data_IF_474226575432
#
_entry.id   IF_474226575432
#
_cell.length_a   1.000
_cell.length_b   1.000
_cell.length_c   1.000
_cell.angle_alpha   90.00
_cell.angle_beta   90.00
_cell.angle_gamma   90.00
#
_symmetry.space_group_name_H-M   'P 1'
#
loop_
_entity.id
_entity.type
_entity.pdbx_description
1 polymer ?
#
# COMPACT_ATOMS: atom_id res chain seq x y z
N UNK A 1 -46.18 5.72 33.88
CA UNK A 1 -45.34 5.98 32.75
C UNK A 1 -45.94 3.72 31.92
N UNK A 2 -45.75 3.68 30.81
CA UNK A 2 -46.04 2.47 30.14
C UNK A 2 -44.69 2.52 29.57
N UNK A 3 -44.60 0.84 29.51
CA UNK A 3 -42.85 0.57 28.90
C UNK A 3 -43.84 -0.51 27.51
N UNK A 4 -43.15 -0.01 26.52
CA UNK A 4 -43.32 -0.63 24.85
C UNK A 4 -42.16 -1.47 24.78
N UNK A 5 -42.21 -2.78 24.32
CA UNK A 5 -41.19 -3.23 23.59
C UNK A 5 -41.71 -4.14 22.50
N UNK A 6 -40.73 -3.48 21.48
CA UNK A 6 -40.96 -3.90 20.00
C UNK A 6 -40.34 -4.93 19.68
N UNK A 7 -40.77 -6.37 19.97
CA UNK A 7 -40.13 -7.50 19.33
C UNK A 7 -40.50 -8.26 18.18
N UNK A 8 -39.40 -8.43 17.02
CA UNK A 8 -39.49 -9.46 15.90
C UNK A 8 -40.24 -10.21 16.58
N UNK A 9 -41.09 -10.73 15.84
CA UNK A 9 -41.43 -12.15 16.07
C UNK A 9 -40.41 -13.70 16.15
N UNK A 10 -39.60 -13.36 15.61
CA UNK A 10 -38.84 -14.75 15.38
C UNK A 10 -38.12 -14.66 16.67
N UNK A 11 -37.74 -13.76 17.01
CA UNK A 11 -36.92 -14.00 18.80
C UNK A 11 -37.67 -14.14 19.36
N UNK A 12 -39.20 -14.12 19.60
CA UNK A 12 -39.78 -14.75 20.69
C UNK A 12 -40.22 -16.39 21.11
N UNK A 13 -39.80 -16.72 19.96
CA UNK A 13 -39.57 -18.33 19.96
C UNK A 13 -38.28 -18.70 19.92
N UNK A 14 -36.86 -17.84 20.12
CA UNK A 14 -35.80 -17.98 19.95
C UNK A 14 -35.00 -19.18 20.95
N UNK A 15 -35.21 -20.04 21.43
CA UNK A 15 -34.33 -20.67 22.23
C UNK A 15 -32.71 -20.82 22.97
N UNK A 16 -32.27 -19.88 22.31
CA UNK A 16 -30.83 -19.25 22.21
C UNK A 16 -30.21 -18.62 23.31
N UNK A 17 -28.67 -18.64 23.61
CA UNK A 17 -28.46 -16.97 24.44
C UNK A 17 -28.06 -16.30 22.73
N UNK A 18 -28.78 -15.23 23.26
CA UNK A 18 -28.35 -14.07 22.18
C UNK A 18 -28.25 -12.67 22.54
N UNK A 19 -27.50 -11.67 22.05
CA UNK A 19 -27.89 -10.64 22.57
C UNK A 19 -28.87 -9.57 21.52
N UNK A 20 -29.67 -8.47 22.13
CA UNK A 20 -30.72 -7.68 21.59
C UNK A 20 -30.06 -6.27 21.57
N UNK A 21 -29.80 -6.23 20.39
CA UNK A 21 -29.36 -4.57 19.83
C UNK A 21 -31.04 -3.82 19.06
N UNK A 22 -30.48 -2.58 19.74
CA UNK A 22 -31.95 -1.68 19.19
C UNK A 22 -32.00 -0.41 19.55
N UNK A 23 -32.82 0.52 20.09
CA UNK A 23 -32.86 2.03 20.65
C UNK A 23 -33.56 2.30 21.21
N UNK A 24 -33.29 2.91 22.72
CA UNK A 24 -34.34 3.33 23.69
C UNK A 24 -34.73 4.66 23.50
N UNK A 25 -36.14 5.03 23.80
CA UNK A 25 -36.88 6.87 24.03
C UNK A 25 -37.04 6.55 24.99
N UNK A 26 -37.11 7.45 25.93
CA UNK A 26 -37.50 8.04 27.08
C UNK A 26 -38.65 9.32 26.90
N UNK A 27 -39.54 9.41 26.74
CA UNK A 27 -40.83 10.14 26.61
C UNK A 27 -41.86 10.24 27.70
N UNK A 28 -42.90 10.46 27.62
CA UNK A 28 -43.79 10.09 28.63
C UNK A 28 -43.56 8.47 28.74
N UNK A 29 -43.65 8.01 27.94
CA UNK A 29 -43.44 6.35 27.24
C UNK A 29 -41.95 6.06 27.45
N UNK A 30 -41.94 4.47 28.33
CA UNK A 30 -40.48 4.07 27.66
C UNK A 30 -40.49 3.45 26.53
N UNK A 31 -39.79 3.53 25.41
CA UNK A 31 -39.78 2.68 24.26
C UNK A 31 -38.81 1.90 23.78
N UNK A 32 -38.90 0.40 23.82
CA UNK A 32 -37.58 -0.40 23.34
C UNK A 32 -37.81 -0.72 21.85
N UNK A 33 -37.03 -0.43 21.03
CA UNK A 33 -36.80 -0.77 19.69
C UNK A 33 -35.92 -1.79 19.47
N UNK A 34 -36.05 -3.17 19.43
CA UNK A 34 -35.38 -4.35 19.15
C UNK A 34 -35.07 -4.79 17.73
N UNK A 35 -34.06 -4.41 17.19
CA UNK A 35 -33.79 -4.53 15.80
C UNK A 35 -33.47 -6.11 15.46
N UNK A 36 -32.50 -6.28 16.07
CA UNK A 36 -30.88 -6.58 15.51
C UNK A 36 -30.43 -7.47 16.86
N UNK A 37 -30.21 -8.57 16.45
CA UNK A 37 -30.10 -9.76 17.32
C UNK A 37 -28.46 -10.77 16.99
N UNK A 38 -27.61 -10.94 17.74
CA UNK A 38 -26.37 -11.76 17.77
C UNK A 38 -26.59 -12.91 18.72
N UNK A 39 -25.84 -14.30 17.97
CA UNK A 39 -25.40 -15.44 19.38
C UNK A 39 -24.68 -14.74 20.67
N UNK A 40 -24.60 -14.84 21.62
CA UNK A 40 -24.09 -14.60 23.14
C UNK A 40 -23.18 -16.08 23.10
N UNK A 41 -21.77 -16.02 22.78
CA UNK A 41 -21.04 -16.76 23.39
C UNK A 41 -19.93 -16.79 25.07
N UNK A 42 -20.38 -17.75 25.69
CA UNK A 42 -20.37 -17.23 26.38
C UNK A 42 -18.20 -17.16 27.19
N UNK A 43 -17.51 -18.01 25.93
CA UNK A 43 -15.81 -18.45 26.11
C UNK A 43 -15.58 -17.31 25.48
N UNK A 44 -15.70 -16.15 24.91
CA UNK A 44 -14.54 -15.29 24.79
C UNK A 44 -14.40 -14.06 25.93
N UNK A 45 -12.96 -14.29 26.29
CA UNK A 45 -12.41 -13.54 27.35
C UNK A 45 -11.92 -11.92 27.12
N UNK A 46 -12.92 -11.34 26.62
CA UNK A 46 -13.24 -9.99 26.23
C UNK A 46 -14.67 -9.36 26.01
N UNK A 47 -15.21 -8.86 27.10
CA UNK A 47 -16.51 -8.35 27.16
C UNK A 47 -16.77 -7.23 26.73
N UNK A 48 -16.67 -7.03 25.49
CA UNK A 48 -16.39 -6.31 24.52
C UNK A 48 -18.03 -5.86 23.94
N UNK A 49 -18.77 -5.01 23.97
CA UNK A 49 -20.24 -5.10 23.08
C UNK A 49 -19.82 -4.81 21.71
N UNK A 50 -20.02 -5.67 21.08
CA UNK A 50 -19.78 -5.24 19.42
C UNK A 50 -20.73 -4.20 19.15
N UNK A 51 -20.15 -3.25 19.05
CA UNK A 51 -21.20 -2.03 18.16
C UNK A 51 -21.52 -2.08 16.85
N UNK A 52 -22.73 -2.81 16.31
CA UNK A 52 -23.63 -2.75 14.90
C UNK A 52 -23.68 -1.28 15.01
N UNK A 53 -23.19 -0.86 13.89
CA UNK A 53 -23.67 0.36 13.49
C UNK A 53 -24.96 0.93 14.11
N UNK A 54 -24.73 2.05 14.36
CA UNK A 54 -25.66 2.92 14.96
C UNK A 54 -26.65 2.37 16.00
N UNK A 55 -26.49 1.08 16.42
CA UNK A 55 -27.87 0.71 17.55
C UNK A 55 -26.72 0.12 18.76
N UNK A 56 -27.21 0.05 19.69
CA UNK A 56 -26.98 -0.23 21.39
C UNK A 56 -27.56 -1.62 21.53
N UNK A 57 -26.30 -1.93 22.50
CA UNK A 57 -26.62 -2.97 23.10
C UNK A 57 -28.22 -2.78 24.89
N UNK A 58 -29.25 -3.29 23.89
CA UNK A 58 -30.36 -3.48 24.89
C UNK A 58 -30.20 -4.72 25.96
N UNK A 59 -29.77 -5.85 25.77
CA UNK A 59 -29.68 -6.70 26.75
C UNK A 59 -29.98 -8.51 25.96
N UNK A 60 -29.79 -9.57 26.63
CA UNK A 60 -29.73 -10.06 25.95
C UNK A 60 -30.94 -11.09 26.34
N UNK A 61 -31.49 -12.32 25.63
CA UNK A 61 -31.99 -13.99 25.81
C UNK A 61 -31.07 -15.13 26.38
N UNK A 62 -31.21 -15.25 27.94
CA UNK A 62 -30.84 -16.11 28.82
C UNK A 62 -31.52 -17.59 28.83
N UNK A 63 -30.79 -18.31 29.22
CA UNK A 63 -31.56 -19.30 29.66
C UNK A 63 -31.59 -19.60 31.13
N UNK A 64 -33.07 -19.99 31.87
CA UNK A 64 -33.36 -19.58 32.96
C UNK A 64 -32.75 -20.25 34.11
N UNK A 65 -31.80 -21.34 34.05
CA UNK A 65 -30.84 -22.03 34.68
C UNK A 65 -29.68 -20.82 34.95
N UNK A 66 -29.24 -20.63 33.83
CA UNK A 66 -28.06 -19.34 34.25
C UNK A 66 -28.43 -18.54 34.91
N UNK A 67 -28.94 -17.66 34.63
CA UNK A 67 -29.57 -16.64 35.22
C UNK A 67 -30.06 -16.96 37.61
N UNK A 68 -30.43 -18.17 37.13
CA UNK A 68 -30.42 -18.71 38.34
C UNK A 68 -28.87 -19.20 39.32
N UNK A 69 -27.97 -19.23 38.84
CA UNK A 69 -26.93 -20.03 39.13
C UNK A 69 -26.36 -18.42 39.46
N UNK A 70 -26.25 -17.07 38.90
CA UNK A 70 -25.26 -15.72 38.57
C UNK A 70 -26.95 -14.66 39.00
N UNK A 71 -27.29 -14.50 39.98
CA UNK A 71 -28.37 -13.75 40.01
C UNK A 71 -27.70 -12.15 39.93
N UNK A 72 -26.45 -11.45 39.84
CA UNK A 72 -25.79 -10.38 39.30
C UNK A 72 -25.80 -10.69 37.71
N UNK A 73 -25.83 -11.26 37.61
CA UNK A 73 -25.54 -11.07 35.54
C UNK A 73 -25.96 -10.18 34.82
N UNK A 74 -27.12 -9.81 35.25
CA UNK A 74 -27.76 -8.42 34.22
C UNK A 74 -26.97 -7.02 34.89
N UNK A 75 -26.51 -6.80 36.05
CA UNK A 75 -25.71 -5.70 36.23
C UNK A 75 -24.18 -6.26 35.67
N UNK A 76 -23.43 -7.11 35.51
CA UNK A 76 -22.35 -7.56 35.04
C UNK A 76 -22.63 -7.10 33.35
N UNK A 77 -23.76 -7.53 32.59
CA UNK A 77 -23.62 -7.15 31.63
C UNK A 77 -24.22 -5.88 30.63
N UNK A 78 -24.43 -4.76 31.83
CA UNK A 78 -25.01 -3.72 31.49
C UNK A 78 -26.46 -3.81 30.85
N UNK A 79 -27.29 -4.79 31.30
CA UNK A 79 -28.29 -5.25 30.74
C UNK A 79 -29.69 -4.22 30.93
N UNK A 80 -30.60 -3.54 29.79
CA UNK A 80 -31.72 -2.85 30.20
C UNK A 80 -32.59 -3.63 30.11
N UNK A 81 -32.85 -4.73 29.09
CA UNK A 81 -34.29 -5.85 29.03
C UNK A 81 -33.41 -6.90 28.75
N UNK A 82 -34.10 -8.25 30.01
CA UNK A 82 -33.77 -9.94 29.47
C UNK A 82 -34.99 -10.34 29.39
N UNK A 83 -34.13 -11.38 28.76
CA UNK A 83 -35.97 -12.05 27.93
C UNK A 83 -35.26 -13.74 28.97
N UNK A 84 -35.94 -14.43 29.38
CA UNK A 84 -35.41 -15.42 29.82
C UNK A 84 -36.21 -17.25 29.17
N UNK A 85 -35.65 -17.78 29.02
CA UNK A 85 -36.30 -19.27 28.07
C UNK A 85 -36.02 -20.49 28.70
N UNK A 86 -37.20 -21.50 29.42
CA UNK A 86 -36.87 -22.63 29.84
C UNK A 86 -36.83 -23.65 28.90
N UNK A 87 -36.50 -24.94 28.54
CA UNK A 87 -36.69 -25.77 27.98
C UNK A 87 -38.10 -26.62 28.23
N UNK A 88 -38.69 -26.12 29.16
CA UNK A 88 -39.87 -27.18 28.98
C UNK A 88 -41.16 -26.08 28.30
N UNK A 89 -41.04 -24.68 28.50
CA UNK A 89 -42.27 -23.54 28.37
C UNK A 89 -42.13 -23.07 26.84
N UNK A 90 -43.52 -22.87 26.00
CA UNK A 90 -42.82 -22.87 24.61
C UNK A 90 -42.14 -21.26 24.13
N UNK A 91 -42.80 -20.44 25.23
CA UNK A 91 -42.27 -19.31 24.82
C UNK A 91 -41.27 -18.58 25.29
N UNK A 92 -40.69 -17.16 25.71
CA UNK A 92 -39.71 -16.89 26.27
C UNK A 92 -40.29 -15.77 27.43
N UNK A 93 -40.03 -15.38 28.59
CA UNK A 93 -40.76 -14.85 29.87
C UNK A 93 -39.89 -13.39 29.58
N UNK A 94 -40.08 -12.68 30.32
CA UNK A 94 -39.21 -11.05 30.68
C UNK A 94 -38.68 -11.40 31.91
N UNK A 95 -37.52 -11.47 31.92
CA UNK A 95 -36.81 -12.09 33.33
C UNK A 95 -36.47 -10.47 33.94
N UNK A 96 -36.24 -9.56 33.15
CA UNK A 96 -35.60 -8.55 34.10
C UNK A 96 -35.79 -7.00 33.33
N UNK A 97 -35.89 -6.07 33.53
CA UNK A 97 -36.05 -4.77 32.96
C UNK A 97 -35.42 -3.52 34.34
N UNK A 98 -34.24 -2.73 33.39
CA UNK A 98 -33.24 -2.02 34.19
C UNK A 98 -33.74 -0.90 34.22
N UNK A 99 -34.50 -0.56 33.83
CA UNK A 99 -35.32 0.84 33.63
C UNK A 99 -36.83 0.97 34.24
N UNK A 100 -37.03 1.06 35.62
CA UNK A 100 -38.55 0.76 36.68
C UNK A 100 -39.02 2.27 36.71
N UNK A 101 -40.40 2.80 36.07
CA UNK A 101 -40.77 3.99 36.64
C UNK A 101 -41.17 4.02 37.79
N UNK A 102 -41.39 5.40 38.77
CA UNK A 102 -42.07 4.93 39.77
C UNK A 102 -43.85 4.85 40.37
N UNK A 103 -44.56 5.10 38.90
CA UNK A 103 -46.00 4.62 38.90
C UNK A 103 -45.97 3.79 37.41
N UNK A 104 -46.03 2.77 37.62
CA UNK A 104 -45.73 2.00 36.58
C UNK A 104 -47.06 1.54 35.99
N UNK A 105 -47.94 1.90 34.68
CA UNK A 105 -49.16 1.85 34.33
C UNK A 105 -49.27 -0.46 33.86
N UNK A 106 -48.38 0.17 33.14
CA UNK A 106 -48.50 -1.39 32.12
C UNK A 106 -47.46 -1.93 31.48
N UNK A 107 -46.64 -3.18 30.97
CA UNK A 107 -45.88 -3.43 30.16
C UNK A 107 -46.51 -4.34 28.83
N UNK A 108 -46.26 -3.56 27.79
CA UNK A 108 -46.46 -4.07 26.40
C UNK A 108 -45.83 -4.42 25.46
N UNK A 109 -45.65 -5.88 25.24
CA UNK A 109 -44.52 -6.55 24.32
C UNK A 109 -45.41 -6.51 22.60
N UNK A 110 -44.67 -5.96 22.22
CA UNK A 110 -45.66 -5.59 20.18
C UNK A 110 -44.75 -6.53 19.41
N UNK A 111 -45.53 -7.66 18.97
CA UNK A 111 -44.36 -8.59 18.60
C UNK A 111 -45.07 -8.01 16.44
N UNK A 112 -43.40 -7.69 16.03
CA UNK A 112 -43.80 -7.55 14.73
C UNK A 112 -43.00 -8.11 13.81
N UNK A 113 -43.19 -8.42 12.36
CA UNK A 113 -42.66 -9.52 11.74
C UNK A 113 -42.38 -8.60 10.38
N UNK A 114 -40.47 -8.99 10.68
CA UNK A 114 -39.41 -7.96 10.32
C UNK A 114 -39.79 -7.71 8.63
N UNK A 115 -40.17 -8.64 7.91
CA UNK A 115 -40.40 -8.56 6.27
C UNK A 115 -41.60 -7.62 6.29
N UNK A 116 -42.87 -7.97 6.95
CA UNK A 116 -43.55 -6.80 6.64
C UNK A 116 -43.62 -5.38 6.76
N UNK A 117 -43.17 -5.34 7.64
CA UNK A 117 -42.12 -4.10 8.08
C UNK A 117 -41.45 -3.15 6.87
N UNK A 118 -40.61 -4.17 6.33
CA UNK A 118 -39.95 -3.67 5.25
C UNK A 118 -40.43 -3.78 4.13
N UNK A 119 -41.75 -4.44 3.56
CA UNK A 119 -42.33 -4.86 2.52
C UNK A 119 -43.03 -3.67 2.14
N UNK A 120 -43.84 -2.73 3.36
CA UNK A 120 -44.60 -1.68 3.50
C UNK A 120 -43.63 0.11 2.42
N UNK A 121 -42.12 -0.16 2.19
CA UNK A 121 -41.80 0.94 1.23
C UNK A 121 -41.86 0.88 0.34
N UNK A 122 -41.99 -0.14 -0.51
CA UNK A 122 -41.82 -0.66 -2.04
C UNK A 122 -42.94 0.14 -2.87
N UNK A 123 -43.80 0.69 -2.06
CA UNK A 123 -45.38 1.22 -2.92
C UNK A 123 -45.36 2.65 -3.22
N UNK A 124 -44.48 3.58 -2.54
CA UNK A 124 -44.69 4.91 -2.39
C UNK A 124 -43.13 5.80 -2.36
N UNK A 125 -43.08 5.97 -3.66
CA UNK A 125 -41.82 7.01 -4.61
C UNK A 125 -42.29 8.23 -4.35
N UNK A 126 -43.64 8.18 -4.54
CA UNK A 126 -44.18 9.67 -5.17
C UNK A 126 -45.33 10.46 -4.13
N UNK A 127 -44.37 10.96 -2.68
CA UNK A 127 -44.90 11.87 -1.82
C UNK A 127 -44.43 11.53 -0.65
N UNK A 128 -43.63 12.50 0.22
CA UNK A 128 -43.54 12.89 1.36
C UNK A 128 -42.43 13.97 1.75
N UNK A 129 -42.92 15.27 1.18
CA UNK A 129 -41.94 16.36 1.79
C UNK A 129 -42.25 16.53 3.17
N UNK A 130 -41.59 17.24 3.92
CA UNK A 130 -41.05 17.36 5.25
C UNK A 130 -42.69 17.94 5.66
N UNK A 131 -43.58 17.39 6.83
CA UNK A 131 -44.69 18.56 7.27
C UNK A 131 -43.62 19.28 8.61
N UNK A 132 -43.67 20.47 8.41
CA UNK A 132 -43.07 21.52 9.30
C UNK A 132 -44.46 21.55 10.36
N UNK A 133 -44.22 21.63 11.71
CA UNK A 133 -45.19 21.93 12.96
C UNK A 133 -45.92 21.54 12.82
N UNK A 134 -45.91 21.32 14.52
CA UNK A 134 -47.30 21.39 15.08
C UNK A 134 -48.15 19.73 15.22
N UNK A 135 -48.16 19.79 16.45
CA UNK A 135 -48.76 19.05 17.29
C UNK A 135 -49.34 17.27 17.20
N UNK A 136 -48.94 16.50 18.51
CA UNK A 136 -49.53 15.34 18.80
C UNK A 136 -49.12 14.19 18.23
N UNK A 137 -48.22 13.02 19.23
CA UNK A 137 -47.88 12.33 19.07
C UNK A 137 -46.91 11.51 18.23
N UNK A 138 -45.69 11.45 18.42
CA UNK A 138 -44.14 11.25 17.77
C UNK A 138 -45.11 9.39 17.48
N UNK A 139 -45.25 9.22 16.53
CA UNK A 139 -46.09 8.18 16.06
C UNK A 139 -44.76 6.74 16.23
N UNK A 140 -44.90 6.32 17.41
CA UNK A 140 -43.84 5.33 17.56
C UNK A 140 -43.62 3.97 16.67
N UNK A 141 -44.47 3.59 15.72
CA UNK A 141 -44.22 3.07 14.33
C UNK A 141 -43.31 3.44 13.34
N UNK A 142 -43.34 4.85 13.27
CA UNK A 142 -42.54 5.80 12.95
C UNK A 142 -41.15 5.12 12.56
N UNK A 143 -40.77 5.82 14.22
CA UNK A 143 -39.33 5.52 14.53
C UNK A 143 -38.62 3.89 13.98
N UNK A 144 -39.77 2.58 14.53
CA UNK A 144 -39.29 1.58 14.29
C UNK A 144 -39.29 1.13 13.05
N UNK A 145 -39.95 1.97 12.04
CA UNK A 145 -39.63 1.50 10.42
C UNK A 145 -38.49 2.28 10.02
N UNK A 146 -38.14 3.50 10.51
CA UNK A 146 -36.52 4.11 10.38
C UNK A 146 -35.74 3.37 10.84
N UNK A 147 -35.73 2.67 11.98
CA UNK A 147 -34.53 1.69 12.53
C UNK A 147 -34.19 0.61 12.03
N UNK A 148 -35.35 -0.04 10.95
CA UNK A 148 -35.72 -1.40 10.16
C UNK A 148 -34.99 -0.87 9.02
N UNK A 149 -35.05 0.40 8.26
CA UNK A 149 -34.49 0.83 7.11
C UNK A 149 -32.93 1.22 6.96
N UNK A 150 -32.43 1.16 8.56
CA UNK A 150 -31.01 2.14 8.21
C UNK A 150 -29.81 0.26 7.35
N UNK A 151 -30.66 -0.66 7.81
CA UNK A 151 -29.75 -2.02 7.39
C UNK A 151 -30.64 -2.16 5.80
N UNK A 152 -31.20 -1.36 5.26
CA UNK A 152 -31.54 -2.11 3.66
C UNK A 152 -30.63 -0.99 2.57
N UNK A 153 -30.12 -0.17 2.84
CA UNK A 153 -29.33 0.75 2.12
C UNK A 153 -27.86 0.49 1.92
N UNK A 154 -27.42 -0.77 2.55
CA UNK A 154 -26.02 -1.23 2.47
C UNK A 154 -26.33 -2.38 1.15
N UNK A 155 -27.76 -2.50 0.56
CA UNK A 155 -28.24 -4.18 -0.56
C UNK A 155 -29.15 -3.15 -1.03
N UNK A 156 -28.87 -2.19 -2.57
CA UNK A 156 -28.77 -2.27 -3.96
C UNK A 156 -28.48 -3.32 -4.61
N UNK A 157 -29.24 -4.18 -5.16
CA UNK A 157 -28.51 -5.55 -5.67
C UNK A 157 -28.45 -5.04 -7.46
N UNK A 158 -26.96 -4.68 -7.46
CA UNK A 158 -26.58 -4.62 -8.60
C UNK A 158 -25.13 -5.40 -8.72
N UNK A 159 -24.88 -6.32 -9.28
CA UNK A 159 -23.67 -6.99 -9.23
C UNK A 159 -22.99 -7.93 -7.66
N UNK A 160 -24.48 -8.71 -7.48
CA UNK A 160 -23.71 -9.60 -6.64
C UNK A 160 -22.46 -10.75 -6.59
N UNK A 161 -22.34 -11.17 -8.07
CA UNK A 161 -21.36 -11.81 -8.38
C UNK A 161 -20.03 -11.15 -8.56
N UNK A 162 -19.86 -9.73 -9.21
CA UNK A 162 -18.74 -8.66 -9.21
C UNK A 162 -18.25 -8.58 -7.63
N UNK A 163 -19.22 -8.24 -6.67
CA UNK A 163 -19.24 -7.27 -5.10
C UNK A 163 -18.98 -8.89 -4.40
N UNK A 164 -19.29 -10.15 -4.46
CA UNK A 164 -18.52 -11.26 -3.95
C UNK A 164 -17.15 -11.76 -4.33
N UNK A 165 -16.77 -12.08 -5.79
CA UNK A 165 -15.53 -11.95 -6.61
C UNK A 165 -14.79 -10.90 -6.07
N UNK A 166 -14.82 -9.51 -5.55
CA UNK A 166 -14.11 -8.38 -4.96
C UNK A 166 -13.84 -8.63 -3.79
N UNK A 167 -14.82 -9.19 -2.87
CA UNK A 167 -14.48 -9.29 -1.33
C UNK A 167 -13.67 -10.77 -1.04
N UNK A 168 -13.97 -11.57 -2.10
CA UNK A 168 -13.11 -12.97 -1.93
C UNK A 168 -11.35 -12.28 -2.29
N UNK A 169 -11.34 -11.28 -3.50
CA UNK A 169 -10.04 -11.09 -3.41
C UNK A 169 -9.30 -10.01 -2.94
N UNK A 170 -10.10 -9.08 -2.12
CA UNK A 170 -9.68 -8.58 -0.98
C UNK A 170 -9.24 -9.03 0.25
N UNK A 171 -10.27 -9.94 0.49
CA UNK A 171 -9.62 -11.03 1.86
C UNK A 171 -8.75 -12.14 1.73
N UNK A 172 -8.14 -12.66 0.24
CA UNK A 172 -6.95 -12.86 0.11
C UNK A 172 -5.80 -12.04 -0.06
N UNK A 173 -6.10 -11.14 -0.40
CA UNK A 173 -5.17 -9.77 -0.58
C UNK A 173 -4.68 -9.50 0.88
N UNK A 174 -5.33 -9.75 2.20
CA UNK A 174 -4.77 -9.02 2.87
C UNK A 174 -3.76 -10.19 4.20
N UNK A 175 -3.97 -11.15 3.95
CA UNK A 175 -2.93 -12.37 4.15
C UNK A 175 -1.27 -12.58 3.77
N UNK A 176 -1.13 -11.69 2.81
CA UNK A 176 -0.06 -11.48 2.33
C UNK A 176 0.79 -9.80 2.95
N UNK A 177 0.04 -9.28 3.09
CA UNK A 177 0.25 -8.28 3.65
C UNK A 177 0.76 -7.72 5.07
N UNK A 178 -0.69 -9.05 5.75
CA UNK A 178 0.27 -9.52 7.38
C UNK A 178 1.37 -10.17 7.73
N UNK A 179 1.48 -10.66 6.34
CA UNK A 179 2.92 -11.87 6.43
C UNK A 179 3.92 -10.80 5.93
N UNK A 180 3.84 -10.00 4.98
CA UNK A 180 5.09 -8.36 4.82
C UNK A 180 5.44 -8.06 6.44
N UNK A 181 4.02 -7.54 6.75
CA UNK A 181 4.09 -6.52 7.65
C UNK A 181 5.11 -7.02 9.52
N UNK A 182 4.71 -8.55 8.95
CA UNK A 182 5.57 -9.32 10.27
C UNK A 182 6.94 -9.45 9.94
N UNK A 183 7.22 -10.20 8.76
CA UNK A 183 8.85 -9.91 8.48
C UNK A 183 9.34 -8.74 8.44
N UNK A 184 9.26 -7.45 8.05
CA UNK A 184 9.16 -6.39 8.29
C UNK A 184 9.61 -5.78 9.74
N UNK A 185 8.92 -5.90 10.50
CA UNK A 185 9.03 -5.33 12.54
C UNK A 185 10.12 -6.19 12.94
N UNK A 186 10.79 -7.38 11.91
CA UNK A 186 11.77 -7.96 12.46
C UNK A 186 13.10 -6.98 12.40
N UNK A 187 13.55 -7.28 13.39
CA UNK A 187 14.92 -5.73 13.55
C UNK A 187 16.62 -6.42 12.86
N UNK A 188 16.61 -7.63 12.34
CA UNK A 188 17.48 -7.87 11.69
C UNK A 188 17.00 -7.32 10.56
N UNK A 189 15.89 -8.21 9.74
CA UNK A 189 15.60 -7.47 8.16
C UNK A 189 15.19 -6.10 8.12
N UNK A 190 15.05 -5.47 8.81
CA UNK A 190 14.45 -3.68 8.85
C UNK A 190 15.76 -3.42 8.92
N UNK A 191 17.33 -3.85 9.46
CA UNK A 191 18.55 -3.21 9.17
C UNK A 191 19.15 -3.40 7.14
N UNK A 192 18.42 -4.66 7.49
CA UNK A 192 19.28 -4.53 5.93
C UNK A 192 17.92 -4.06 4.92
N UNK A 193 16.51 -4.17 4.99
CA UNK A 193 15.50 -4.07 4.17
C UNK A 193 15.35 -2.72 3.90
N UNK A 194 16.14 -1.85 5.13
CA UNK A 194 16.29 0.13 5.26
C UNK A 194 16.47 0.63 3.98
N UNK A 195 17.30 -0.08 3.36
CA UNK A 195 18.07 0.69 2.32
C UNK A 195 17.60 0.53 0.78
N UNK A 196 16.21 -0.45 1.05
CA UNK A 196 16.33 -0.84 -0.08
C UNK A 196 14.79 0.05 -0.48
N UNK A 197 14.19 0.06 -1.63
CA UNK A 197 13.24 0.86 -2.48
C UNK A 197 11.56 0.00 -1.99
N UNK A 198 11.66 -0.97 -1.79
CA UNK A 198 10.42 -1.86 -1.66
C UNK A 198 10.02 -1.72 0.31
N UNK A 199 10.77 -1.31 0.77
CA UNK A 199 10.73 -1.15 2.61
C UNK A 199 10.60 0.23 2.96
N UNK A 200 11.08 1.18 1.68
CA UNK A 200 10.52 2.36 2.10
C UNK A 200 9.12 3.01 1.29
N UNK A 201 9.29 2.19 0.27
CA UNK A 201 7.75 2.26 -0.52
C UNK A 201 6.81 1.47 0.49
N UNK A 202 6.72 0.35 1.39
CA UNK A 202 5.65 -0.30 2.16
C UNK A 202 5.53 0.40 3.48
N UNK A 203 6.73 1.25 3.98
CA UNK A 203 6.50 2.44 5.15
C UNK A 203 5.61 3.60 4.46
N UNK A 204 5.66 3.71 3.77
CA UNK A 204 4.96 4.92 2.60
C UNK A 204 3.26 4.52 2.50
N UNK A 205 3.60 3.41 2.25
CA UNK A 205 2.05 2.77 2.04
C UNK A 205 1.06 2.18 3.17
N UNK A 206 2.02 1.92 4.14
CA UNK A 206 1.34 1.91 5.73
C UNK A 206 0.68 3.26 6.26
N UNK A 207 1.36 3.92 6.00
CA UNK A 207 1.15 5.67 6.41
C UNK A 207 -0.21 6.24 5.86
N UNK A 208 -0.13 5.99 4.34
CA UNK A 208 -1.30 6.18 3.84
C UNK A 208 -2.56 5.59 4.16
N UNK A 209 -2.21 4.00 4.09
CA UNK A 209 -3.51 3.12 4.77
C UNK A 209 -4.29 3.60 6.11
N UNK A 210 -3.36 3.72 6.74
CA UNK A 210 -3.74 4.59 8.58
C UNK A 210 -4.14 5.66 8.45
N UNK A 211 -4.25 6.30 7.22
CA UNK A 211 -4.74 7.63 7.75
C UNK A 211 -6.35 7.69 6.50
N UNK A 212 -6.63 6.57 6.26
CA UNK A 212 -8.31 6.29 5.95
C UNK A 212 -8.33 7.19 4.65
N UNK A 213 -7.80 7.95 3.72
CA UNK A 213 -8.09 9.34 2.93
C UNK A 213 -8.13 8.47 1.70
N UNK A 214 -7.41 7.57 1.29
CA UNK A 214 -7.12 7.51 -0.25
C UNK A 214 -7.37 5.83 -0.61
N UNK A 215 -8.06 5.03 0.71
CA UNK A 215 -8.45 3.89 0.12
C UNK A 215 -8.56 3.50 -1.66
N UNK A 216 -9.34 4.27 -1.99
CA UNK A 216 -9.95 3.86 -3.37
C UNK A 216 -8.55 3.70 -4.08
N UNK A 217 -6.93 4.68 -3.87
CA UNK A 217 -6.34 4.25 -4.84
C UNK A 217 -5.42 2.96 -4.47
N UNK A 218 -5.50 2.73 -3.34
CA UNK A 218 -4.85 1.30 -2.55
C UNK A 218 -5.46 0.16 -3.71
N UNK A 219 -7.14 0.36 -3.55
CA UNK A 219 -7.69 -0.71 -4.26
C UNK A 219 -7.48 -0.31 -5.89
N UNK A 220 -7.24 0.79 -6.61
CA UNK A 220 -7.05 0.49 -7.70
C UNK A 220 -5.58 0.07 -7.90
N UNK A 221 -4.50 -0.31 -7.27
CA UNK A 221 -3.30 -0.32 -7.06
C UNK A 221 -3.09 -1.97 -6.72
N UNK A 222 -3.75 -2.33 -5.97
CA UNK A 222 -4.30 -3.66 -6.12
C UNK A 222 -4.75 -4.47 -7.58
N UNK A 223 -5.83 -4.05 -7.80
CA UNK A 223 -6.54 -4.39 -9.12
C UNK A 223 -5.62 -4.20 -10.20
N UNK A 224 -4.45 -2.99 -10.75
CA UNK A 224 -3.71 -2.76 -11.32
C UNK A 224 -2.75 -3.89 -11.24
N UNK A 225 -2.44 -4.20 -10.20
CA UNK A 225 -1.11 -5.74 -9.56
C UNK A 225 -1.54 -6.25 -10.00
N UNK A 226 -2.75 -6.83 -9.84
CA UNK A 226 -3.24 -8.34 -10.25
C UNK A 226 -3.21 -8.65 -11.64
N UNK A 227 -4.19 -7.78 -12.06
CA UNK A 227 -3.79 -7.86 -13.88
C UNK A 227 -2.66 -7.54 -14.24
N UNK A 228 -1.85 -6.83 -14.39
CA UNK A 228 -0.20 -7.37 -14.09
C UNK A 228 0.33 -8.94 -14.13
N UNK A 229 -0.31 -9.17 -12.85
CA UNK A 229 0.37 -10.45 -12.73
C UNK A 229 0.01 -11.85 -13.66
N UNK A 230 -1.63 -11.40 -13.80
CA UNK A 230 -1.75 -12.01 -14.60
C UNK A 230 -1.75 -12.30 -15.91
N UNK A 231 -1.39 -11.11 -16.27
CA UNK A 231 -0.72 -10.81 -17.49
C UNK A 231 0.95 -11.36 -17.59
N UNK A 232 1.52 -11.00 -16.68
CA UNK A 232 3.02 -11.93 -16.73
C UNK A 232 2.99 -13.40 -16.48
N UNK A 233 1.88 -14.29 -15.75
CA UNK A 233 1.56 -15.70 -15.90
C UNK A 233 0.85 -15.88 -17.04
N UNK A 234 0.28 -15.30 -17.77
CA UNK A 234 -0.11 -15.78 -19.27
C UNK A 234 0.13 -15.90 -20.15
N UNK A 235 1.22 -14.83 -20.70
CA UNK A 235 1.90 -14.41 -21.56
C UNK A 235 2.62 -15.96 -21.12
N UNK A 236 2.72 -17.33 -21.76
CA UNK A 236 3.36 -18.26 -21.83
C UNK A 236 4.65 -18.19 -22.54
N UNK A 237 5.88 -17.52 -21.96
CA UNK A 237 7.36 -17.80 -21.77
C UNK A 237 7.81 -17.81 -20.30
N UNK A 238 8.30 -18.48 -19.68
CA UNK A 238 9.19 -18.68 -18.71
C UNK A 238 9.54 -16.61 -18.66
N UNK A 239 9.07 -15.94 -18.04
CA UNK A 239 9.38 -14.64 -17.97
C UNK A 239 10.69 -14.32 -17.25
N UNK A 240 12.01 -15.25 -17.15
CA UNK A 240 12.73 -14.98 -17.05
C UNK A 240 13.61 -14.68 -18.02
N UNK A 241 13.03 -15.27 -19.47
CA UNK A 241 13.72 -15.54 -20.82
C UNK A 241 14.10 -13.88 -21.14
N UNK A 242 13.03 -13.19 -20.88
CA UNK A 242 13.15 -11.66 -21.43
C UNK A 242 13.81 -10.76 -21.04
N UNK A 243 13.89 -11.21 -19.60
CA UNK A 243 15.11 -10.66 -18.62
C UNK A 243 16.66 -11.29 -19.48
N UNK A 244 16.81 -12.00 -19.79
CA UNK A 244 18.32 -12.48 -20.22
C UNK A 244 18.66 -11.74 -21.46
N UNK A 245 17.28 -11.59 -22.73
CA UNK A 245 17.47 -11.35 -23.57
C UNK A 245 17.52 -9.86 -23.84
N UNK A 246 17.45 -8.89 -23.01
CA UNK A 246 17.20 -7.49 -22.52
C UNK A 246 18.94 -7.51 -21.71
N UNK A 247 19.23 -9.01 -21.17
CA UNK A 247 20.59 -8.59 -20.60
C UNK A 247 21.38 -8.74 -21.17
N UNK A 248 21.71 -9.74 -22.59
CA UNK A 248 22.57 -9.63 -23.81
C UNK A 248 22.19 -8.49 -24.75
N UNK A 249 21.11 -8.06 -24.65
CA UNK A 249 21.24 -6.67 -25.16
C UNK A 249 22.12 -5.41 -24.53
N UNK A 250 21.77 -5.48 -23.56
CA UNK A 250 22.68 -4.28 -22.72
C UNK A 250 23.86 -4.87 -23.11
N UNK A 251 24.47 -6.05 -22.95
CA UNK A 251 26.02 -6.28 -22.60
C UNK A 251 26.33 -5.96 -24.46
N UNK A 252 25.62 -6.37 -25.32
CA UNK A 252 25.67 -5.87 -26.47
C UNK A 252 25.59 -4.80 -26.89
N UNK A 253 24.86 -3.27 -26.19
CA UNK A 253 25.26 -2.34 -26.37
C UNK A 253 26.28 -1.59 -25.39
N UNK A 254 26.91 -2.11 -24.69
CA UNK A 254 27.99 -1.88 -24.15
C UNK A 254 29.23 -2.23 -24.77
N UNK A 255 29.68 -3.57 -25.28
CA UNK A 255 30.11 -3.63 -26.53
C UNK A 255 30.46 -2.64 -28.04
N UNK A 256 29.26 -2.20 -28.43
CA UNK A 256 28.85 -1.67 -29.18
C UNK A 256 29.50 -0.07 -28.66
N UNK A 257 29.09 0.61 -27.43
CA UNK A 257 29.99 1.64 -27.21
C UNK A 257 31.24 1.40 -27.00
N UNK A 258 31.73 0.51 -26.42
CA UNK A 258 33.57 0.37 -26.63
C UNK A 258 34.18 0.29 -27.65
N UNK A 259 33.76 -0.67 -29.10
CA UNK A 259 33.66 -0.30 -30.30
C UNK A 259 33.77 1.42 -30.97
N UNK A 260 33.18 2.01 -30.77
CA UNK A 260 32.88 3.27 -30.85
C UNK A 260 33.97 4.24 -30.08
N UNK A 261 34.67 3.79 -29.00
CA UNK A 261 35.54 4.63 -28.16
C UNK A 261 36.74 3.97 -28.71
N UNK A 262 36.99 2.83 -29.37
CA UNK A 262 38.53 2.49 -30.33
C UNK A 262 38.04 3.10 -31.07
N UNK A 263 37.06 3.20 -32.18
CA UNK A 263 37.44 4.24 -33.93
C UNK A 263 37.54 5.53 -33.72
N UNK A 264 37.61 6.32 -32.77
CA UNK A 264 38.27 7.59 -32.09
C UNK A 264 36.77 8.40 -32.29
N UNK A 265 36.11 8.26 -31.26
CA UNK A 265 34.79 8.82 -30.90
C UNK A 265 34.53 10.49 -31.06
N UNK A 266 33.97 10.85 -31.76
CA UNK A 266 33.62 12.43 -32.35
C UNK A 266 34.84 13.25 -33.30
N UNK A 267 35.49 12.14 -33.59
CA UNK A 267 37.20 12.90 -34.06
C UNK A 267 38.47 13.27 -33.07
N UNK A 268 37.97 12.90 -32.19
CA UNK A 268 39.19 13.29 -30.60
C UNK A 268 39.97 12.18 -31.19
N UNK A 269 41.22 12.41 -30.99
CA UNK A 269 42.41 11.68 -31.16
C UNK A 269 42.93 10.76 -29.82
N UNK A 270 42.21 9.82 -29.16
CA UNK A 270 42.80 9.56 -27.81
C UNK A 270 44.19 8.91 -28.14
N UNK A 271 44.60 8.71 -26.92
CA UNK A 271 46.32 8.28 -26.71
C UNK A 271 45.59 6.54 -27.14
N UNK A 272 46.24 5.94 -27.95
CA UNK A 272 46.58 5.01 -28.68
C UNK A 272 46.23 3.45 -27.49
N UNK A 273 47.79 3.57 -26.88
CA UNK A 273 48.07 2.65 -25.66
C UNK A 273 47.03 2.88 -24.50
N UNK A 274 46.85 3.70 -24.17
CA UNK A 274 45.59 3.81 -23.19
C UNK A 274 44.12 3.92 -23.52
N UNK A 275 44.18 4.17 -24.62
CA UNK A 275 42.60 3.26 -25.03
C UNK A 275 42.94 2.08 -24.96
N UNK A 276 43.07 1.38 -25.92
CA UNK A 276 43.26 -0.03 -25.73
C UNK A 276 43.51 -0.81 -24.40
N UNK A 277 44.42 -0.40 -23.62
CA UNK A 277 44.34 -0.77 -22.21
C UNK A 277 43.13 -0.72 -21.10
N UNK A 278 42.45 0.33 -21.75
CA UNK A 278 41.08 0.71 -21.15
C UNK A 278 39.89 -0.50 -21.50
N UNK A 279 40.25 -0.08 -23.27
CA UNK A 279 39.03 -1.07 -23.62
C UNK A 279 39.24 -2.63 -23.71
N UNK A 280 40.40 -3.30 -23.35
CA UNK A 280 40.87 -4.78 -22.62
C UNK A 280 40.11 -4.84 -21.27
N UNK A 281 40.37 -3.62 -20.37
CA UNK A 281 39.71 -3.72 -18.74
C UNK A 281 38.34 -3.47 -18.92
N UNK A 282 37.82 -3.11 -19.67
CA UNK A 282 36.07 -2.79 -19.69
C UNK A 282 35.66 -3.89 -20.50
N UNK A 283 36.20 -4.45 -21.46
CA UNK A 283 35.39 -5.81 -22.48
C UNK A 283 35.92 -6.96 -21.58
N UNK A 284 36.94 -7.09 -20.99
CA UNK A 284 37.22 -8.15 -19.90
C UNK A 284 36.26 -8.13 -18.71
N UNK A 285 35.60 -6.90 -18.14
CA UNK A 285 34.52 -6.96 -16.97
C UNK A 285 33.05 -6.92 -17.66
N UNK A 286 33.14 -6.92 -18.87
CA UNK A 286 31.72 -6.34 -19.30
C UNK A 286 31.29 -8.64 -19.57
N UNK A 287 32.74 -9.13 -19.78
CA UNK A 287 32.67 -10.31 -20.07
C UNK A 287 32.42 -10.80 -18.87
N UNK A 288 33.18 -10.68 -17.44
CA UNK A 288 33.00 -11.21 -15.98
C UNK A 288 31.31 -11.11 -15.58
N UNK A 289 30.89 -10.15 -16.19
CA UNK A 289 29.32 -9.58 -16.09
C UNK A 289 28.69 -10.32 -16.33
N UNK A 290 28.84 -10.64 -18.02
CA UNK A 290 27.87 -11.85 -18.76
C UNK A 290 27.77 -13.10 -18.03
N UNK A 291 29.31 -13.66 -17.58
CA UNK A 291 29.60 -15.04 -17.11
C UNK A 291 28.65 -14.47 -15.46
N UNK A 292 28.89 -13.66 -14.83
CA UNK A 292 28.15 -13.80 -13.49
C UNK A 292 26.70 -13.44 -13.98
N UNK A 293 25.69 -13.11 -14.69
CA UNK A 293 24.68 -13.06 -15.31
C UNK A 293 24.17 -14.33 -15.80
N UNK A 294 24.89 -14.92 -16.68
CA UNK A 294 24.27 -16.92 -16.65
C UNK A 294 24.18 -17.33 -15.22
N UNK A 295 25.44 -17.45 -14.83
CA UNK A 295 25.61 -18.01 -13.34
C UNK A 295 24.23 -17.95 -12.12
N UNK A 296 23.89 -16.54 -12.24
CA UNK A 296 22.87 -16.06 -11.68
C UNK A 296 21.18 -16.32 -11.86
N UNK A 297 21.53 -16.47 -13.46
CA UNK A 297 20.04 -16.55 -14.29
C UNK A 297 18.90 -17.22 -13.44
N UNK A 298 18.81 -19.01 -12.59
CA UNK A 298 18.13 -19.63 -12.26
C UNK A 298 17.88 -18.64 -11.12
N UNK A 299 18.04 -17.75 -9.75
CA UNK A 299 17.92 -16.98 -9.06
C UNK A 299 17.04 -16.01 -9.80
N UNK A 300 17.80 -15.36 -10.81
CA UNK A 300 16.97 -14.09 -11.42
C UNK A 300 15.39 -14.37 -11.79
N UNK A 301 15.12 -15.33 -12.46
CA UNK A 301 14.27 -16.05 -12.50
C UNK A 301 12.61 -16.33 -11.62
N UNK A 302 14.00 -17.03 -10.63
CA UNK A 302 12.38 -16.84 -9.33
C UNK A 302 12.25 -15.40 -8.75
N UNK A 303 13.16 -14.47 -8.85
CA UNK A 303 12.66 -13.47 -8.23
C UNK A 303 12.16 -12.60 -8.71
N UNK A 304 11.53 -13.20 -10.55
CA UNK A 304 10.86 -12.60 -10.78
C UNK A 304 9.10 -12.86 -11.11
N UNK A 305 9.32 -14.24 -10.93
CA UNK A 305 8.14 -14.80 -10.48
C UNK A 305 7.75 -14.04 -9.10
N UNK A 306 8.46 -14.31 -8.30
CA UNK A 306 8.18 -13.40 -6.56
C UNK A 306 7.74 -12.14 -7.09
N UNK A 307 8.44 -11.36 -8.15
CA UNK A 307 7.58 -10.03 -8.67
C UNK A 307 6.15 -9.98 -8.93
N UNK A 308 6.27 -11.25 -9.78
CA UNK A 308 4.95 -11.32 -10.11
C UNK A 308 3.61 -11.88 -8.89
N UNK A 309 4.06 -12.74 -7.94
CA UNK A 309 3.44 -12.75 -6.60
C UNK A 309 3.05 -11.80 -5.91
N UNK A 310 3.94 -10.94 -5.75
CA UNK A 310 3.50 -9.97 -4.95
C UNK A 310 2.93 -8.57 -5.52
N UNK A 311 2.28 -8.86 -7.08
CA UNK A 311 1.17 -8.43 -7.44
C UNK A 311 0.07 -8.43 -6.76
N UNK A 312 0.08 -9.29 -6.04
CA UNK A 312 -1.16 -9.49 -4.86
C UNK A 312 -1.37 -8.06 -3.70
N UNK A 313 0.00 -7.53 -3.77
CA UNK A 313 -0.16 -6.44 -2.54
C UNK A 313 -0.24 -5.09 -3.17
N UNK A 314 -0.24 -4.92 -4.29
CA UNK A 314 -0.55 -3.35 -5.61
C UNK A 314 0.73 -3.57 -6.87
N UNK A 315 0.59 -2.95 -7.70
CA UNK A 315 1.76 -2.68 -8.70
C UNK A 315 2.68 -1.39 -8.56
N UNK A 316 2.29 -0.86 -7.51
CA UNK A 316 3.61 0.32 -6.68
C UNK A 316 4.62 -0.98 -5.79
N UNK A 317 3.81 -1.94 -5.20
CA UNK A 317 5.00 -2.64 -5.35
C UNK A 317 5.93 -3.66 -5.62
N UNK A 318 5.16 -4.03 -6.81
CA UNK A 318 6.09 -4.82 -8.61
C UNK A 318 6.74 -3.76 -8.94
N UNK A 319 6.70 -2.03 -8.85
CA UNK A 319 7.67 -0.93 -9.89
C UNK A 319 8.99 -1.68 -8.55
N UNK A 320 8.76 -1.15 -7.29
CA UNK A 320 9.65 -0.92 -6.28
C UNK A 320 10.63 -2.25 -6.33
N UNK A 321 9.95 -3.52 -6.20
CA UNK A 321 10.69 -4.58 -6.48
C UNK A 321 11.76 -4.19 -7.98
N UNK A 322 10.93 -4.36 -8.78
CA UNK A 322 11.49 -3.39 -10.18
C UNK A 322 13.02 -2.88 -10.29
N UNK A 323 12.50 -1.72 -9.46
CA UNK A 323 13.63 -0.58 -9.41
C UNK A 323 14.78 -1.30 -8.59
N UNK A 324 14.73 -2.29 -7.46
CA UNK A 324 15.79 -2.75 -6.95
C UNK A 324 16.58 -3.74 -7.91
N UNK A 325 16.02 -4.44 -8.68
CA UNK A 325 16.61 -5.01 -9.41
C UNK A 325 17.63 -4.60 -10.12
N UNK A 326 16.61 -3.71 -11.01
CA UNK A 326 17.27 -2.60 -11.97
C UNK A 326 19.01 -2.21 -11.16
N UNK A 327 18.57 -1.60 -10.19
CA UNK A 327 20.18 -1.44 -9.20
C UNK A 327 21.04 -2.57 -9.04
N UNK A 328 20.52 -3.70 -8.95
CA UNK A 328 21.27 -4.62 -8.64
C UNK A 328 21.87 -4.92 -10.14
N UNK A 329 21.69 -5.03 -11.27
CA UNK A 329 21.98 -5.22 -12.51
C UNK A 329 22.56 -4.16 -12.88
N UNK A 330 22.75 -2.68 -12.63
CA UNK A 330 23.41 -1.78 -13.12
C UNK A 330 24.26 -1.54 -12.51
N UNK A 331 24.78 -2.65 -11.18
CA UNK A 331 26.10 -2.76 -10.50
C UNK A 331 27.46 -2.35 -11.39
N UNK A 332 27.71 -2.90 -12.22
CA UNK A 332 28.33 -2.78 -13.32
C UNK A 332 29.08 -1.51 -13.50
N UNK A 333 27.91 -1.19 -14.51
CA UNK A 333 28.20 0.59 -14.84
C UNK A 333 28.40 1.83 -13.23
N UNK A 334 27.72 1.19 -12.17
CA UNK A 334 28.08 1.71 -11.43
C UNK A 334 29.90 1.31 -10.75
N UNK A 335 30.79 -0.25 -11.14
CA UNK A 335 31.53 -0.07 -11.48
C UNK A 335 32.33 0.90 -12.07
N UNK A 336 32.49 0.74 -13.27
CA UNK A 336 32.91 1.91 -14.50
C UNK A 336 33.31 3.47 -14.55
N UNK A 337 31.80 3.86 -13.69
CA UNK A 337 32.29 5.13 -13.40
C UNK A 337 32.65 5.22 -12.07
N UNK A 338 33.02 4.23 -11.28
CA UNK A 338 33.82 4.54 -9.71
C UNK A 338 35.60 4.55 -10.73
N UNK A 339 35.58 3.50 -11.35
CA UNK A 339 36.91 3.10 -12.13
C UNK A 339 37.19 4.61 -12.59
N UNK A 340 36.78 5.16 -13.48
CA UNK A 340 37.22 6.10 -14.30
C UNK A 340 36.88 7.40 -13.23
N UNK A 341 36.36 7.23 -12.34
CA UNK A 341 35.80 8.88 -11.89
C UNK A 341 37.44 8.69 -10.75
N UNK A 342 38.23 7.93 -10.21
CA UNK A 342 39.09 7.85 -9.10
C UNK A 342 40.49 7.96 -10.03
N UNK A 343 40.39 7.15 -11.39
CA UNK A 343 41.52 7.83 -12.12
C UNK A 343 41.48 9.48 -12.96
N UNK A 344 40.19 9.75 -13.28
CA UNK A 344 40.41 11.08 -13.94
C UNK A 344 40.39 11.93 -12.35
N UNK A 345 40.10 12.01 -10.95
CA UNK A 345 40.46 12.56 -10.19
C UNK A 345 42.28 12.70 -9.72
N UNK A 346 42.89 11.22 -10.17
CA UNK A 346 43.83 11.48 -9.62
C UNK A 346 44.74 11.90 -10.49
N UNK A 347 44.57 11.80 -11.95
CA UNK A 347 45.16 12.85 -12.71
C UNK A 347 45.06 14.29 -13.00
N UNK A 348 44.00 14.99 -12.39
CA UNK A 348 43.38 15.71 -12.74
C UNK A 348 44.59 16.86 -11.17
N UNK A 349 44.29 15.89 -9.85
CA UNK A 349 44.83 16.25 -8.95
C UNK A 349 46.42 16.49 -9.17
N UNK A 350 47.03 15.47 -9.63
CA UNK A 350 48.16 15.38 -10.77
C UNK A 350 48.91 16.59 -11.48
N UNK A 351 47.72 17.11 -11.94
CA UNK A 351 47.99 17.76 -13.14
C UNK A 351 48.05 18.90 -12.55
N UNK A 352 47.50 19.61 -11.44
CA UNK A 352 47.29 20.78 -11.03
C UNK A 352 48.51 20.65 -9.93
N UNK A 353 49.36 19.57 -9.24
CA UNK A 353 50.65 20.21 -8.58
C UNK A 353 51.47 19.63 -9.65
N UNK A 354 52.02 19.40 -10.59
CA UNK A 354 52.56 19.45 -11.38
C UNK A 354 53.00 20.69 -12.34
N UNK A 355 51.33 21.43 -12.30
CA UNK A 355 51.59 22.35 -13.08
C UNK A 355 52.23 23.25 -12.13
N UNK A 356 52.01 23.31 -10.67
CA UNK A 356 52.66 24.40 -9.59
C UNK A 356 54.60 24.42 -9.47
N UNK A 357 54.72 22.83 -9.71
CA UNK A 357 55.86 22.58 -9.64
C UNK A 357 56.40 23.17 -10.72
N UNK A 358 55.95 23.14 -12.20
CA UNK A 358 56.73 23.64 -13.92
C UNK A 358 56.84 25.22 -13.73
N UNK A 359 56.07 26.02 -12.58
CA UNK A 359 55.85 27.39 -12.64
C UNK A 359 56.92 27.86 -11.14
N UNK A 360 57.47 26.33 -10.30
CA UNK A 360 58.81 26.94 -9.54
C UNK A 360 57.70 27.38 -8.32
N UNK A 361 56.50 26.69 -8.06
CA UNK A 361 55.50 27.12 -6.78
C UNK A 361 55.24 25.65 -5.79
N UNK A 362 55.16 25.53 -4.47
CA UNK A 362 55.40 24.74 -3.87
C UNK A 362 54.13 25.22 -3.32
N UNK A 363 52.88 24.70 -2.84
CA UNK A 363 51.74 24.72 -1.60
C UNK A 363 52.10 23.95 -0.50
N UNK A 364 52.81 25.00 1.04
CA UNK A 364 52.54 24.83 2.05
C UNK A 364 51.57 24.79 2.89
N UNK A 365 51.72 23.30 3.22
CA UNK A 365 50.48 22.76 4.24
C UNK A 365 50.64 23.69 5.39
N UNK A 366 51.59 24.01 5.79
CA UNK A 366 51.70 24.66 7.25
C UNK A 366 50.64 26.06 7.04
N UNK A 367 50.82 26.71 6.36
CA UNK A 367 50.76 28.08 6.13
C UNK A 367 49.41 28.31 5.63
N UNK A 368 48.84 26.56 4.59
CA UNK A 368 47.79 26.64 3.59
C UNK A 368 47.93 27.36 2.43
N UNK A 369 49.00 27.92 2.30
CA UNK A 369 49.40 28.85 0.76
C UNK A 369 50.40 28.34 -0.43
N UNK A 370 50.28 28.54 -1.52
CA UNK A 370 51.51 28.22 -2.57
C UNK A 370 52.48 29.85 -2.33
N UNK A 371 53.86 29.23 -2.38
CA UNK A 371 54.77 29.75 -1.91
C UNK A 371 55.72 29.91 -3.15
N UNK A 372 56.80 30.37 -3.21
CA UNK A 372 57.88 30.42 -4.83
C UNK A 372 58.68 29.19 -4.00
N UNK A 373 59.37 28.17 -4.72
CA UNK A 373 60.04 27.38 -4.32
C UNK A 373 61.37 27.15 -4.98
N UNK A 374 62.50 27.47 -5.24
CA UNK A 374 63.82 26.99 -5.92
C UNK A 374 63.75 25.34 -6.28
N UNK A 375 63.38 25.03 -6.93
CA UNK A 375 63.56 23.87 -7.67
C UNK A 375 64.89 23.40 -7.89
N UNK A 376 65.53 22.71 -7.90
CA UNK A 376 66.69 22.05 -8.43
C UNK A 376 66.34 22.03 -10.28
N UNK A 377 67.19 22.50 -11.17
CA UNK A 377 66.79 21.90 -13.11
C UNK A 377 66.53 20.52 -13.06
N UNK A 378 66.97 19.89 -12.75
CA UNK A 378 66.38 18.28 -12.79
C UNK A 378 65.27 17.89 -12.58
N UNK A 379 64.83 18.57 -11.61
CA UNK A 379 63.57 18.45 -10.58
C UNK A 379 62.18 18.81 -11.94
N UNK A 380 62.71 20.38 -11.76
CA UNK A 380 61.80 21.07 -12.77
C UNK A 380 61.96 20.07 -14.29
N UNK A 381 62.80 19.76 -15.00
CA UNK A 381 62.52 18.85 -16.17
C UNK A 381 61.87 17.46 -16.13
N UNK A 382 62.13 16.98 -15.07
CA UNK A 382 61.43 15.52 -14.45
C UNK A 382 59.90 16.15 -14.53
N UNK A 383 59.36 17.04 -13.89
CA UNK A 383 58.31 17.23 -13.25
C UNK A 383 57.80 17.84 -14.72
N UNK A 384 58.48 18.24 -15.76
CA UNK A 384 57.93 18.94 -16.72
C UNK A 384 57.37 17.81 -17.91
N UNK A 385 58.40 16.66 -18.06
CA UNK A 385 58.50 14.91 -18.79
C UNK A 385 56.96 15.11 -17.89
N UNK A 386 56.85 14.76 -16.78
CA UNK A 386 55.13 14.24 -16.16
C UNK A 386 54.26 15.36 -16.39
N UNK A 387 54.21 15.87 -16.33
CA UNK A 387 52.80 16.54 -16.31
C UNK A 387 52.78 16.47 -17.95
N UNK A 388 53.54 16.67 -18.52
CA UNK A 388 53.34 16.45 -20.31
C UNK A 388 52.86 15.31 -20.57
N UNK A 389 52.87 14.09 -19.95
CA UNK A 389 52.83 12.73 -19.96
C UNK A 389 51.68 12.55 -19.64
N UNK A 390 50.91 13.79 -18.06
CA UNK A 390 49.98 13.07 -17.52
C UNK A 390 48.75 14.48 -18.65
N UNK A 391 49.31 15.17 -19.12
CA UNK A 391 48.42 16.09 -20.20
C UNK A 391 48.10 15.42 -21.03
N UNK A 392 49.01 14.03 -21.79
CA UNK A 392 48.29 13.68 -23.38
C UNK A 392 47.52 12.64 -22.81
N UNK A 393 47.56 12.23 -21.35
CA UNK A 393 46.48 11.05 -21.39
C UNK A 393 45.18 11.53 -20.93
N UNK A 394 45.29 12.83 -20.05
CA UNK A 394 44.42 13.35 -19.64
C UNK A 394 42.93 13.12 -20.47
N UNK A 395 42.95 13.25 -22.01
CA UNK A 395 41.83 13.48 -22.78
C UNK A 395 41.15 12.25 -22.58
N UNK A 396 41.75 11.46 -23.12
CA UNK A 396 41.37 9.80 -23.03
C UNK A 396 40.61 9.82 -21.84
N UNK A 397 41.47 9.69 -20.80
CA UNK A 397 40.77 9.27 -19.26
C UNK A 397 39.19 10.07 -19.24
N UNK A 398 39.30 11.69 -19.57
CA UNK A 398 38.41 12.31 -19.73
C UNK A 398 37.32 11.82 -20.52
N UNK A 399 37.27 11.10 -21.36
CA UNK A 399 36.27 10.81 -22.48
C UNK A 399 35.40 9.81 -21.89
N UNK A 400 36.47 8.84 -21.36
CA UNK A 400 35.97 7.44 -20.61
C UNK A 400 34.95 7.62 -19.29
N UNK A 401 35.45 8.89 -18.76
CA UNK A 401 34.73 9.69 -17.67
C UNK A 401 33.53 10.02 -18.23
N UNK A 402 33.46 10.82 -18.88
CA UNK A 402 32.53 11.51 -19.46
C UNK A 402 30.89 10.46 -19.36
N UNK A 403 31.82 9.53 -20.61
CA UNK A 403 30.98 8.17 -21.23
C UNK A 403 30.04 7.35 -19.87
N UNK A 404 31.32 6.68 -18.99
CA UNK A 404 30.17 6.27 -18.00
C UNK A 404 29.60 6.65 -16.64
N UNK A 405 29.78 8.11 -16.88
CA UNK A 405 29.13 9.35 -16.15
C UNK A 405 27.68 9.28 -16.63
N UNK A 406 27.47 9.40 -17.73
CA UNK A 406 26.36 9.53 -18.56
C UNK A 406 25.65 8.19 -18.56
N UNK A 407 26.23 7.00 -18.73
CA UNK A 407 25.82 5.43 -18.83
C UNK A 407 24.65 6.04 -16.83
N UNK A 408 25.61 5.79 -16.17
CA UNK A 408 25.74 6.21 -14.42
C UNK A 408 23.84 7.17 -14.44
N UNK A 409 24.15 7.93 -14.95
CA UNK A 409 23.15 9.26 -15.08
C UNK A 409 22.09 8.68 -15.20
N UNK A 410 21.92 8.03 -16.62
CA UNK A 410 21.05 7.32 -17.62
C UNK A 410 20.12 6.25 -16.75
N UNK A 411 21.10 5.82 -15.91
CA UNK A 411 20.20 4.44 -14.56
C UNK A 411 19.61 5.78 -14.16
N UNK A 412 20.67 6.43 -12.83
CA UNK A 412 19.82 7.46 -11.87
C UNK A 412 18.40 7.72 -12.53
N UNK A 413 18.45 8.26 -13.99
CA UNK A 413 17.07 8.97 -13.99
C UNK A 413 16.29 7.94 -14.30
N UNK A 414 16.37 6.54 -14.88
CA UNK A 414 15.28 5.58 -14.97
C UNK A 414 14.89 5.06 -13.44
N UNK A 415 15.98 4.88 -12.41
CA UNK A 415 14.79 4.55 -11.22
C UNK A 415 14.19 5.56 -10.54
N UNK A 416 14.91 6.92 -11.17
CA UNK A 416 13.92 8.51 -10.30
C UNK A 416 12.82 8.42 -11.16
N UNK A 417 12.66 7.60 -12.66
CA UNK A 417 11.60 8.32 -13.48
C UNK A 417 10.37 6.86 -12.31
N UNK A 418 10.86 5.67 -12.10
CA UNK A 418 10.01 4.28 -11.34
C UNK A 418 9.55 5.13 -10.29
N UNK A 419 10.30 5.62 -9.41
CA UNK A 419 9.95 6.29 -8.35
C UNK A 419 8.85 7.18 -8.44
N UNK A 420 9.09 8.02 -9.45
CA UNK A 420 8.01 9.18 -9.57
C UNK A 420 6.71 8.64 -10.39
N UNK A 421 6.44 7.71 -10.80
CA UNK A 421 5.65 7.09 -11.45
C UNK A 421 4.65 5.88 -10.03
N UNK A 422 5.64 5.26 -9.36
CA UNK A 422 4.84 4.46 -7.95
C UNK A 422 4.10 5.75 -7.29
N UNK A 423 4.96 7.27 -6.70
CA UNK A 423 4.33 7.99 -5.80
C UNK A 423 3.21 8.34 -6.51
N UNK A 424 3.41 8.99 -8.08
CA UNK A 424 2.37 9.53 -8.64
C UNK A 424 1.13 8.51 -8.84
N UNK A 425 1.05 7.23 -8.59
CA UNK A 425 0.25 6.27 -8.32
C UNK A 425 -0.55 6.28 -7.32
N UNK A 426 0.01 6.16 -6.11
CA UNK A 426 -0.06 6.12 -5.11
C UNK A 426 -0.92 7.67 -4.38
N UNK A 427 -0.77 8.91 -4.72
CA UNK A 427 -1.00 10.17 -4.51
C UNK A 427 -2.15 10.75 -5.19
N UNK A 428 -1.75 10.12 -6.66
CA UNK A 428 -3.44 10.21 -7.51
C UNK A 428 -4.86 10.70 -6.88
N UNK A 429 -5.26 12.30 -7.69
CA UNK A 429 -6.60 12.24 -6.87
C UNK A 429 -7.97 11.84 -7.83
N UNK A 430 -7.99 10.33 -7.45
CA UNK A 430 -9.01 9.33 -7.85
C UNK A 430 -10.24 9.97 -8.25
N UNK A 431 -10.69 10.52 -6.56
CA UNK A 431 -11.72 11.00 -6.33
C UNK A 431 -12.28 11.51 -7.53
N UNK A 432 -11.39 13.35 -7.43
CA UNK A 432 -11.61 13.95 -8.39
C UNK A 432 -11.70 13.78 -9.88
N UNK A 433 -11.47 12.67 -10.29
CA UNK A 433 -11.32 12.45 -11.46
C UNK A 433 -12.72 11.55 -11.66
N UNK A 434 -13.09 10.58 -11.13
CA UNK A 434 -14.12 9.90 -11.12
C UNK A 434 -15.13 10.77 -11.11
N UNK A 435 -15.77 11.95 -10.38
CA UNK A 435 -16.47 12.60 -10.30
C UNK A 435 -16.27 13.21 -11.69
N UNK A 436 -15.37 14.25 -11.92
CA UNK A 436 -15.49 14.67 -13.25
C UNK A 436 -15.78 13.70 -14.54
N UNK A 437 -15.55 12.28 -14.60
CA UNK A 437 -15.68 11.42 -15.51
C UNK A 437 -17.19 10.92 -15.33
N UNK A 438 -17.85 11.24 -14.17
CA UNK A 438 -19.27 10.48 -13.76
C UNK A 438 -19.84 12.14 -14.27
N UNK A 439 -19.94 13.26 -14.13
CA UNK A 439 -20.56 14.25 -14.12
C UNK A 439 -20.51 14.17 -15.97
N UNK A 440 -19.19 14.02 -16.58
CA UNK A 440 -19.23 13.86 -18.48
C UNK A 440 -20.50 13.08 -18.90
N UNK A 441 -20.23 11.16 -18.39
CA UNK A 441 -21.22 10.26 -18.29
C UNK A 441 -22.05 10.49 -18.28
N UNK A 442 -23.01 11.76 -17.62
CA UNK A 442 -23.91 11.95 -17.49
C UNK A 442 -24.63 12.73 -18.33
N UNK A 443 -23.75 13.62 -18.38
CA UNK A 443 -24.03 15.30 -19.52
C UNK A 443 -24.52 14.25 -21.53
N UNK A 444 -23.67 13.60 -21.45
CA UNK A 444 -23.05 12.40 -22.89
C UNK A 444 -24.84 11.55 -22.60
N UNK A 445 -25.10 11.15 -21.46
CA UNK A 445 -26.36 10.64 -21.55
C UNK A 445 -27.77 11.77 -22.01
N UNK A 446 -27.26 12.31 -21.16
CA UNK A 446 -28.51 13.56 -21.76
C UNK A 446 -28.53 13.91 -22.95
N UNK A 447 -27.51 13.89 -23.84
CA UNK A 447 -27.03 14.63 -24.77
C UNK A 447 -27.95 13.59 -26.06
N UNK A 448 -28.06 12.09 -25.51
CA UNK A 448 -28.52 10.83 -26.60
C UNK A 448 -29.70 10.91 -25.93
N UNK A 449 -30.32 11.18 -25.19
CA UNK A 449 -31.92 11.26 -24.90
C UNK A 449 -32.76 12.18 -25.57
#
# INVERSE_FOLDING_TARGET
MSIKIYLPIDYFTLKKPTNLYGQVQINEDVVYYVVDAVDFDFNTASMEHGTISNLRFLGSILCSDTCAEKPNIYHQLDMRICFTYDKKEPNISLGYIGITPEHLKQIKIILYHKKKVQDLFVNDESTLDQPSGGGGSDCDFLELFRLAQSEVAIHKPKNRALKSGLHLLLLVADAPIQLFKYTAENVFINNIMGHTTVYKHFKEWQSTCDKGNRMKNIVLDRVLGILLMVVMFSLVTPPGDFLIQISHGIINQLYSLLNVLEGSPIGLKLNIHLNNFFLDCFKYHIQLWSMFLDLIEPIVRQVFLAIGVFGCLGFTFQIALLADLISIVSLHSHCFHIYTKVLYKVEKKGLSVLWQVVRGNRYNILKGRIEAHNYMDRQLYLATIFFSAILFLFPTTLVYYVVFAFLKSLTHATLAIFEFFRRKLLFFPLEVCLKWLRNELHEIGKRLS
#
